data_IF_163770856557
#
_entry.id   IF_163770856557
#
_cell.length_a   1.000
_cell.length_b   1.000
_cell.length_c   1.000
_cell.angle_alpha   90.00
_cell.angle_beta   90.00
_cell.angle_gamma   90.00
#
_symmetry.space_group_name_H-M   'P 1'
#
loop_
_entity.id
_entity.type
_entity.pdbx_description
1 polymer ?
#
# COMPACT_ATOMS: atom_id res chain seq x y z
N UNK A 1 -33.10 5.93 -1.40
CA UNK A 1 -32.59 5.95 -0.48
C UNK A 1 -31.28 7.49 0.03
N UNK A 2 -31.79 8.50 0.99
CA UNK A 2 -30.95 9.18 1.95
C UNK A 2 -29.27 8.95 1.59
N UNK A 3 -28.98 9.84 0.78
CA UNK A 3 -27.44 9.77 0.80
C UNK A 3 -26.61 10.17 2.45
N UNK A 4 -26.38 8.86 2.81
CA UNK A 4 -24.91 9.02 4.05
C UNK A 4 -24.41 10.31 3.88
N UNK A 5 -24.71 10.84 5.26
CA UNK A 5 -23.58 12.17 5.65
C UNK A 5 -21.76 11.77 5.94
N UNK A 6 -21.89 10.23 5.73
CA UNK A 6 -20.73 9.60 6.26
C UNK A 6 -19.83 9.32 4.80
N UNK A 7 -18.58 9.83 4.69
CA UNK A 7 -17.59 9.16 4.22
C UNK A 7 -17.07 7.69 4.44
N UNK A 8 -16.91 7.04 3.30
CA UNK A 8 -15.99 5.19 3.94
C UNK A 8 -14.89 5.73 3.43
N UNK A 9 -13.57 5.37 4.13
CA UNK A 9 -12.18 5.76 3.52
C UNK A 9 -12.02 4.68 4.32
N UNK A 10 -10.86 3.55 3.12
CA UNK A 10 -10.53 1.63 3.22
C UNK A 10 -9.02 1.94 2.66
N UNK A 11 -8.48 1.37 3.48
CA UNK A 11 -7.20 0.73 3.23
C UNK A 11 -7.35 -0.14 2.14
N UNK A 12 -6.59 -0.47 1.09
CA UNK A 12 -6.88 -1.80 0.15
C UNK A 12 -5.83 -2.95 0.39
N UNK A 13 -4.82 -3.01 0.86
CA UNK A 13 -4.07 -4.12 0.89
C UNK A 13 -3.89 -5.02 2.55
N UNK A 14 -4.37 -6.22 2.55
CA UNK A 14 -4.84 -6.87 3.41
C UNK A 14 -6.55 -5.94 4.21
N UNK A 15 -6.93 -5.24 3.84
CA UNK A 15 -8.33 -4.26 4.14
C UNK A 15 -9.40 -4.85 3.18
N UNK A 16 -8.72 -4.65 1.96
CA UNK A 16 -9.84 -5.19 0.68
C UNK A 16 -9.12 -6.54 -0.05
N UNK A 17 -8.39 -6.47 -0.14
CA UNK A 17 -7.36 -7.67 -0.76
C UNK A 17 -7.27 -8.78 0.11
N UNK A 18 -7.37 -9.85 -0.23
CA UNK A 18 -7.15 -11.16 0.12
C UNK A 18 -5.86 -11.51 0.71
N UNK A 19 -4.85 -10.77 0.42
CA UNK A 19 -3.36 -11.39 0.29
C UNK A 19 -2.95 -9.64 0.28
N UNK A 20 -1.54 -9.65 0.78
CA UNK A 20 -0.41 -8.34 0.48
C UNK A 20 -0.44 -8.52 -0.89
N UNK A 21 -0.49 -7.50 -1.53
CA UNK A 21 -0.20 -7.62 -3.58
C UNK A 21 0.96 -7.20 -3.35
N UNK A 22 1.64 -6.24 -2.19
CA UNK A 22 2.72 -5.98 -2.91
C UNK A 22 3.94 -7.16 -2.75
N UNK A 23 3.65 -8.40 -1.74
CA UNK A 23 4.90 -9.49 -1.85
C UNK A 23 4.25 -9.90 -2.77
N UNK A 24 2.98 -10.26 -3.87
CA UNK A 24 2.15 -10.63 -5.19
C UNK A 24 3.46 -10.11 -6.12
N UNK A 25 3.18 -8.39 -5.68
CA UNK A 25 4.06 -7.79 -7.57
C UNK A 25 5.49 -8.08 -7.27
N UNK A 26 6.02 -8.72 -6.25
CA UNK A 26 7.43 -9.20 -5.84
C UNK A 26 7.40 -10.47 -6.70
N UNK A 27 6.50 -11.36 -6.29
CA UNK A 27 6.49 -12.74 -6.76
C UNK A 27 6.52 -12.46 -8.63
N UNK A 28 5.84 -11.75 -8.87
CA UNK A 28 5.34 -11.27 -10.63
C UNK A 28 7.03 -11.39 -11.00
N UNK A 29 7.66 -10.33 -10.46
CA UNK A 29 9.21 -9.97 -10.82
C UNK A 29 9.92 -10.90 -10.77
N UNK A 30 10.06 -11.38 -10.28
CA UNK A 30 11.00 -13.40 -9.63
C UNK A 30 10.36 -14.25 -10.60
N UNK A 31 9.23 -14.77 -10.86
CA UNK A 31 8.34 -14.96 -11.65
C UNK A 31 8.68 -14.97 -13.40
N UNK A 32 8.77 -13.77 -13.34
CA UNK A 32 9.26 -13.03 -14.96
C UNK A 32 10.51 -12.72 -15.49
N UNK A 33 10.85 -11.89 -14.24
CA UNK A 33 12.41 -11.68 -14.95
C UNK A 33 13.35 -13.08 -14.00
N UNK A 34 14.49 -13.76 -14.58
CA UNK A 34 15.51 -14.58 -14.22
C UNK A 34 15.36 -14.92 -12.48
N UNK A 35 16.43 -15.62 -12.29
CA UNK A 35 16.57 -16.05 -10.84
C UNK A 35 17.13 -14.99 -10.20
N UNK A 36 17.96 -14.38 -10.37
CA UNK A 36 19.05 -13.15 -9.82
C UNK A 36 18.05 -12.16 -9.32
N UNK A 37 16.37 -11.57 -10.12
CA UNK A 37 15.08 -10.74 -9.15
C UNK A 37 14.73 -11.84 -7.75
N UNK A 38 15.04 -12.56 -7.41
CA UNK A 38 14.57 -13.26 -6.78
C UNK A 38 15.51 -13.59 -5.29
N UNK A 39 16.69 -13.47 -5.61
CA UNK A 39 18.01 -13.07 -4.82
C UNK A 39 17.87 -11.52 -4.09
N UNK A 40 17.88 -10.83 -5.22
CA UNK A 40 17.78 -9.56 -4.73
C UNK A 40 16.68 -8.78 -4.15
N UNK A 41 15.76 -9.39 -4.14
CA UNK A 41 14.26 -9.26 -3.36
C UNK A 41 14.69 -9.35 -2.29
N UNK A 42 15.14 -10.90 -1.73
CA UNK A 42 15.30 -11.49 -0.30
C UNK A 42 16.39 -10.32 0.48
N UNK A 43 17.12 -10.23 -0.40
CA UNK A 43 18.27 -9.47 -0.15
C UNK A 43 17.87 -7.97 0.47
N UNK A 44 17.12 -7.34 -0.02
CA UNK A 44 16.68 -6.13 0.14
C UNK A 44 15.60 -6.15 1.37
N UNK A 45 14.52 -7.36 1.25
CA UNK A 45 13.96 -7.64 2.63
C UNK A 45 14.52 -7.90 3.95
N UNK A 46 15.49 -8.94 3.55
CA UNK A 46 16.41 -9.10 4.68
C UNK A 46 17.29 -7.84 5.65
N UNK A 47 17.56 -6.94 4.34
CA UNK A 47 18.44 -5.64 4.67
C UNK A 47 16.88 -4.62 5.94
N UNK A 48 15.96 -4.91 5.09
CA UNK A 48 14.91 -3.75 5.57
C UNK A 48 14.38 -4.58 7.50
N UNK A 49 14.56 -5.55 7.08
CA UNK A 49 14.18 -6.23 8.78
C UNK A 49 15.52 -6.91 9.57
N UNK A 50 17.01 -6.27 9.13
CA UNK A 50 18.09 -5.82 10.17
C UNK A 50 17.52 -4.32 10.48
N UNK A 51 17.35 -3.55 9.25
CA UNK A 51 17.36 -2.05 10.07
C UNK A 51 15.84 -2.04 10.88
N UNK A 52 15.03 -2.68 10.81
CA UNK A 52 13.67 -2.58 11.71
C UNK A 52 14.28 -3.32 12.78
N UNK A 53 15.04 -4.40 13.36
CA UNK A 53 15.51 -4.74 14.16
C UNK A 53 16.82 -3.91 14.92
N UNK A 54 17.55 -3.37 14.51
CA UNK A 54 18.45 -2.09 14.64
C UNK A 54 17.37 -1.12 15.62
N UNK A 55 16.14 -0.65 14.92
CA UNK A 55 15.72 0.40 15.53
C UNK A 55 14.18 -0.29 16.56
N UNK A 56 13.88 -1.51 16.88
CA UNK A 56 13.24 -2.06 17.67
C UNK A 56 14.63 -2.34 18.88
N UNK A 57 15.61 -2.70 18.77
CA UNK A 57 16.40 -3.04 20.36
C UNK A 57 16.59 -1.06 20.85
N UNK A 58 16.47 -0.69 20.34
CA UNK A 58 16.41 0.92 21.02
C UNK A 58 15.33 1.13 21.82
N UNK A 59 14.60 0.47 22.22
CA UNK A 59 13.58 0.30 22.53
C UNK A 59 13.53 -0.50 24.23
N UNK A 60 14.69 -0.54 23.99
CA UNK A 60 15.68 -1.99 25.13
C UNK A 60 14.51 -3.18 25.91
N UNK A 61 14.94 -3.51 26.86
CA UNK A 61 14.24 -4.58 28.16
C UNK A 61 12.88 -3.52 28.74
N UNK A 62 13.13 -2.50 28.68
CA UNK A 62 12.24 -1.49 29.29
C UNK A 62 10.75 -2.06 29.60
N UNK A 63 10.09 -2.93 28.28
CA UNK A 63 8.95 -3.35 28.41
C UNK A 63 8.67 -4.32 29.69
N UNK A 64 9.76 -4.88 29.91
CA UNK A 64 9.85 -5.42 31.55
C UNK A 64 9.79 -5.06 32.86
N UNK A 65 9.91 -3.57 32.76
CA UNK A 65 9.33 -3.02 33.58
C UNK A 65 7.83 -2.98 33.87
N UNK A 66 7.25 -3.20 35.19
CA UNK A 66 6.17 -3.12 35.27
C UNK A 66 4.80 -2.15 34.93
N UNK A 67 5.80 -1.27 34.95
CA UNK A 67 4.64 -0.01 34.59
C UNK A 67 5.26 1.02 33.84
N UNK A 68 5.58 0.87 32.32
CA UNK A 68 6.25 1.81 31.46
C UNK A 68 5.36 3.42 31.73
N UNK A 69 5.87 4.12 32.24
CA UNK A 69 4.86 5.81 32.42
C UNK A 69 5.14 5.87 30.83
N UNK A 70 4.78 6.15 30.28
CA UNK A 70 4.20 6.91 28.60
C UNK A 70 5.58 7.73 28.59
N UNK A 71 6.26 8.34 27.68
CA UNK A 71 7.24 9.04 27.21
C UNK A 71 6.68 9.32 25.46
N UNK A 72 6.09 10.25 25.35
CA UNK A 72 5.62 11.20 24.20
C UNK A 72 7.42 11.34 23.43
N UNK A 73 8.13 11.23 24.37
CA UNK A 73 9.57 12.03 23.23
C UNK A 73 10.05 10.42 22.62
N UNK A 74 10.10 9.69 23.37
CA UNK A 74 10.51 7.86 23.10
C UNK A 74 9.66 7.79 22.21
N UNK A 75 8.61 8.05 22.12
CA UNK A 75 7.53 7.47 21.05
C UNK A 75 8.00 8.11 19.52
N UNK A 76 8.08 9.39 19.66
CA UNK A 76 8.54 10.45 18.80
C UNK A 76 10.04 10.23 18.23
N UNK A 77 10.82 9.64 18.94
CA UNK A 77 12.05 9.16 18.68
C UNK A 77 11.70 8.31 17.70
N UNK A 78 10.93 6.71 18.03
CA UNK A 78 11.13 5.67 17.97
C UNK A 78 10.43 5.78 16.22
N UNK A 79 9.44 6.74 16.67
CA UNK A 79 8.40 6.90 15.10
C UNK A 79 9.49 7.22 13.74
N UNK A 80 10.21 8.47 14.57
CA UNK A 80 11.18 9.07 13.26
C UNK A 80 11.98 8.21 13.07
N UNK A 81 12.86 7.42 13.62
CA UNK A 81 13.95 6.35 13.28
C UNK A 81 13.08 5.06 12.70
N UNK A 82 11.86 4.73 12.87
CA UNK A 82 11.25 3.53 12.02
C UNK A 82 10.70 4.44 10.65
N UNK A 83 10.25 5.65 10.60
CA UNK A 83 10.02 5.87 9.38
C UNK A 83 11.02 6.29 8.60
N UNK A 84 12.30 6.27 9.28
CA UNK A 84 13.54 6.90 8.42
C UNK A 84 13.94 5.31 7.67
N UNK A 85 13.93 3.95 8.73
CA UNK A 85 14.19 3.00 7.96
C UNK A 85 12.71 2.36 6.81
N UNK A 86 11.70 2.98 6.96
CA UNK A 86 10.91 2.59 6.18
C UNK A 86 11.07 3.15 4.76
N UNK A 87 11.56 4.41 4.93
CA UNK A 87 12.00 5.14 3.65
C UNK A 87 12.46 4.88 2.96
N UNK A 88 13.91 4.29 3.85
CA UNK A 88 15.24 4.05 2.95
C UNK A 88 14.90 2.69 2.38
N UNK A 89 14.27 1.72 3.06
CA UNK A 89 13.61 0.24 2.32
C UNK A 89 13.17 0.68 0.73
N UNK A 90 11.99 1.51 1.06
CA UNK A 90 11.22 2.14 -0.70
C UNK A 90 12.97 2.66 -1.51
N UNK A 91 13.50 3.67 -1.52
CA UNK A 91 14.77 3.88 -2.03
C UNK A 91 15.40 2.92 -2.31
N UNK A 92 15.87 1.69 -1.80
CA UNK A 92 16.68 0.43 -1.87
C UNK A 92 15.98 -0.30 -2.98
N UNK A 93 14.82 -0.40 -2.85
CA UNK A 93 13.84 -1.34 -4.21
C UNK A 93 13.54 -0.18 -5.22
N UNK A 94 13.27 0.87 -5.32
CA UNK A 94 13.84 1.82 -5.87
C UNK A 94 15.06 2.03 -6.73
N UNK A 95 15.98 1.81 -6.23
CA UNK A 95 17.48 1.95 -6.80
C UNK A 95 17.55 0.47 -7.20
N UNK A 96 16.99 -0.26 -6.97
CA UNK A 96 17.70 -1.79 -7.22
C UNK A 96 16.69 -2.30 -8.75
N UNK A 97 15.59 -1.46 -8.97
CA UNK A 97 14.74 -1.94 -10.27
C UNK A 97 14.24 -2.62 -10.23
N UNK A 98 14.28 -3.84 -9.25
CA UNK A 98 13.92 -5.36 -8.87
C UNK A 98 12.37 -5.65 -9.41
N UNK A 99 11.78 -4.77 -9.61
CA UNK A 99 10.07 -5.10 -9.87
C UNK A 99 9.64 -3.96 -11.59
N UNK A 100 11.06 -3.69 -11.93
CA UNK A 100 11.26 -3.18 -13.33
C UNK A 100 10.32 -4.24 -14.08
N UNK A 101 9.79 -3.88 -15.33
CA UNK A 101 9.46 -4.59 -16.71
C UNK A 101 8.56 -5.61 -16.49
N UNK A 102 7.67 -5.86 -15.21
CA UNK A 102 6.26 -6.28 -15.11
C UNK A 102 5.00 -6.55 -16.21
N UNK A 103 4.92 -6.63 -16.83
CA UNK A 103 3.77 -6.45 -17.84
C UNK A 103 2.99 -6.12 -17.03
N UNK A 104 2.07 -5.24 -17.91
CA UNK A 104 0.72 -5.04 -17.37
C UNK A 104 -0.50 -5.94 -17.47
N UNK A 105 -0.21 -7.13 -18.39
CA UNK A 105 -1.12 -8.15 -18.49
C UNK A 105 -1.11 -8.87 -17.56
N UNK A 106 0.05 -8.91 -16.52
CA UNK A 106 0.84 -9.57 -15.10
C UNK A 106 -0.59 -9.25 -14.15
N UNK A 107 -0.77 -7.77 -14.33
CA UNK A 107 -1.03 -7.65 -12.92
C UNK A 107 -2.58 -7.27 -12.67
N UNK A 108 -3.00 -6.69 -14.05
CA UNK A 108 -4.26 -6.72 -14.69
C UNK A 108 -5.27 -7.38 -13.85
N UNK A 109 -6.30 -7.55 -12.70
CA UNK A 109 -7.36 -8.43 -12.73
C UNK A 109 -6.73 -9.41 -11.71
N UNK A 110 -5.23 -9.54 -11.16
CA UNK A 110 -4.95 -10.60 -10.26
C UNK A 110 -5.30 -10.67 -8.84
N UNK A 111 -5.87 -9.54 -7.98
CA UNK A 111 -5.95 -9.46 -7.10
C UNK A 111 -7.38 -9.30 -7.02
N UNK A 112 -7.57 -10.76 -5.61
CA UNK A 112 -8.78 -11.09 -5.21
C UNK A 112 -9.60 -10.17 -3.86
N UNK A 113 -10.40 -9.76 -4.00
CA UNK A 113 -10.85 -8.89 -3.20
C UNK A 113 -11.85 -10.13 -1.73
N UNK A 114 -11.52 -9.33 -0.49
CA UNK A 114 -12.19 -10.26 0.43
C UNK A 114 -13.76 -10.30 0.20
N UNK A 115 -13.90 -11.04 0.90
CA UNK A 115 -15.31 -11.49 1.10
C UNK A 115 -16.50 -10.44 1.20
N UNK A 116 -17.70 -9.93 0.32
CA UNK A 116 -18.42 -8.72 0.96
C UNK A 116 -17.73 -7.26 0.70
N UNK A 117 -16.52 -7.16 0.13
CA UNK A 117 -15.80 -5.97 0.32
C UNK A 117 -16.34 -5.13 -1.11
N UNK A 118 -16.36 -5.97 -2.37
CA UNK A 118 -16.94 -5.64 -3.52
C UNK A 118 -18.30 -5.30 -3.37
N UNK A 119 -19.49 -5.86 -2.35
CA UNK A 119 -20.63 -5.21 -2.43
C UNK A 119 -20.70 -4.14 -1.39
N UNK A 120 -20.19 -4.29 -0.05
CA UNK A 120 -20.27 -2.97 0.81
C UNK A 120 -19.66 -1.60 0.03
N UNK A 121 -18.42 -1.92 -0.97
CA UNK A 121 -17.71 -0.15 -1.65
C UNK A 121 -18.83 -0.22 -2.39
N UNK A 122 -19.22 -1.22 -3.13
CA UNK A 122 -20.75 -0.58 -4.28
C UNK A 122 -21.89 -0.19 -4.01
N UNK A 123 -22.55 -0.41 -2.58
CA UNK A 123 -23.71 -0.08 -1.97
C UNK A 123 -23.52 0.68 -0.83
N UNK A 124 -22.33 0.93 -0.82
CA UNK A 124 -22.44 2.28 0.36
C UNK A 124 -22.94 3.49 0.17
N UNK A 125 -24.04 4.25 0.79
CA UNK A 125 -24.93 5.48 0.39
C UNK A 125 -23.72 6.98 0.56
N UNK A 126 -23.01 6.67 1.08
CA UNK A 126 -22.14 8.17 0.92
C UNK A 126 -20.85 7.98 0.13
N UNK A 127 -19.66 8.70 0.15
CA UNK A 127 -18.85 8.39 -0.61
C UNK A 127 -18.00 7.48 -0.23
N UNK A 128 -17.07 6.95 -0.91
CA UNK A 128 -16.14 5.48 -0.64
C UNK A 128 -14.94 5.96 -1.39
N UNK A 129 -14.27 6.52 -0.43
CA UNK A 129 -12.05 6.48 -0.82
C UNK A 129 -11.48 4.83 -0.73
N UNK A 130 -10.68 4.56 -1.57
CA UNK A 130 -9.92 3.74 -1.04
C UNK A 130 -8.25 4.25 -1.01
N UNK A 131 -7.78 4.48 -0.15
CA UNK A 131 -6.46 4.54 0.17
C UNK A 131 -5.09 3.77 -0.05
N UNK A 132 -4.04 3.82 -0.28
CA UNK A 132 -3.43 2.56 -0.71
C UNK A 132 -2.00 2.76 -0.76
N UNK A 133 -0.91 2.30 0.16
CA UNK A 133 0.24 2.36 -0.70
C UNK A 133 0.87 1.69 -1.44
N UNK A 134 -0.37 0.58 -1.90
CA UNK A 134 0.35 -0.31 -2.99
C UNK A 134 1.09 0.30 -4.08
N UNK A 135 2.21 -0.48 -4.27
CA UNK A 135 3.21 -0.12 -5.76
C UNK A 135 2.90 -0.13 -7.39
N UNK A 136 1.70 -0.44 -7.10
CA UNK A 136 0.99 -0.75 -8.32
C UNK A 136 -0.79 0.15 -8.14
N UNK A 137 -0.54 0.62 -8.90
CA UNK A 137 -1.93 1.87 -9.05
C UNK A 137 -2.76 0.57 -10.14
N UNK A 138 -1.92 0.50 -11.13
CA UNK A 138 -2.42 -0.67 -11.88
C UNK A 138 -3.20 -1.69 -11.10
N UNK A 139 -2.56 -2.14 -10.04
CA UNK A 139 -3.09 -3.46 -9.57
C UNK A 139 -4.38 -2.98 -9.03
N UNK A 140 -4.34 -2.27 -8.17
CA UNK A 140 -5.51 -1.39 -7.29
C UNK A 140 -6.95 -1.31 -8.05
N UNK A 141 -6.70 -0.40 -9.23
CA UNK A 141 -7.86 0.30 -10.15
C UNK A 141 -8.40 -1.01 -10.78
N UNK A 142 -7.56 -2.32 -11.39
CA UNK A 142 -8.31 -3.54 -11.75
C UNK A 142 -8.79 -3.87 -10.71
N UNK A 143 -8.12 -4.01 -9.71
CA UNK A 143 -9.18 -4.94 -8.73
C UNK A 143 -10.59 -4.31 -8.31
N UNK A 144 -10.52 -3.02 -8.41
CA UNK A 144 -11.87 -2.61 -8.05
C UNK A 144 -12.94 -1.71 -9.19
N UNK A 145 -12.36 -1.89 -10.78
CA UNK A 145 -12.82 -2.02 -11.59
C UNK A 145 -14.58 -2.03 -11.74
N UNK A 146 -14.79 -3.31 -10.80
CA UNK A 146 -16.13 -3.31 -11.28
C UNK A 146 -17.24 -2.67 -10.11
N UNK A 147 -16.37 -2.34 -8.80
CA UNK A 147 -16.76 -1.32 -7.62
C UNK A 147 -16.92 -0.07 -8.29
N UNK A 148 -16.02 0.34 -9.52
CA UNK A 148 -16.14 1.72 -9.53
C UNK A 148 -17.66 1.98 -10.77
N UNK A 149 -17.66 0.69 -11.08
CA UNK A 149 -18.88 0.71 -12.80
C UNK A 149 -20.26 0.49 -11.55
N UNK A 150 -19.98 0.03 -11.01
CA UNK A 150 -21.17 -0.34 -10.00
C UNK A 150 -21.62 1.60 -8.97
N UNK A 151 -20.62 1.96 -8.50
CA UNK A 151 -20.86 2.86 -8.04
C UNK A 151 -21.09 4.04 -8.84
N UNK A 152 -20.49 3.85 -10.25
CA UNK A 152 -20.95 4.91 -11.53
C UNK A 152 -22.04 4.77 -11.88
N UNK A 153 -22.65 3.91 -11.82
CA UNK A 153 -24.04 3.30 -12.43
C UNK A 153 -25.05 3.90 -11.62
N UNK A 154 -24.78 3.97 -10.54
CA UNK A 154 -26.10 4.36 -8.87
C UNK A 154 -25.79 6.13 -8.83
N UNK A 155 -24.94 6.49 -9.46
CA UNK A 155 -24.83 8.08 -9.23
C UNK A 155 -24.05 8.06 -8.36
N UNK A 156 -22.92 7.70 -7.73
CA UNK A 156 -22.63 7.51 -6.11
C UNK A 156 -20.82 7.71 -6.03
N UNK A 157 -20.65 8.77 -5.76
CA UNK A 157 -19.13 9.17 -5.89
C UNK A 157 -17.97 8.21 -5.58
N UNK A 158 -17.38 7.84 -6.22
CA UNK A 158 -15.86 6.91 -5.69
C UNK A 158 -14.37 7.58 -6.17
N UNK A 159 -13.50 7.08 -5.31
CA UNK A 159 -11.81 7.89 -5.69
C UNK A 159 -10.76 6.34 -5.15
N UNK A 160 -10.11 6.49 -6.04
CA UNK A 160 -8.85 5.74 -5.82
C UNK A 160 -7.43 6.45 -5.87
N UNK A 161 -6.91 6.39 -4.18
CA UNK A 161 -5.57 7.21 -3.88
C UNK A 161 -4.85 6.03 -3.94
N UNK A 162 -4.00 5.46 -4.79
CA UNK A 162 -2.88 4.48 -4.98
C UNK A 162 -1.19 4.91 -5.18
N UNK A 163 -0.53 4.78 -4.75
CA UNK A 163 0.70 4.86 -5.26
C UNK A 163 1.08 4.61 -6.94
N UNK A 164 2.17 5.35 -7.84
CA UNK A 164 2.44 4.87 -8.96
C UNK A 164 3.51 4.78 -8.72
N UNK A 165 4.68 3.61 -9.10
CA UNK A 165 6.35 3.63 -9.51
C UNK A 165 6.51 4.73 -10.58
N UNK A 166 7.58 5.66 -10.15
CA UNK A 166 7.47 7.09 -10.17
C UNK A 166 7.20 7.49 -11.16
N UNK A 167 6.02 8.50 -11.30
CA UNK A 167 6.26 9.97 -11.32
C UNK A 167 6.80 10.35 -10.02
N UNK A 168 7.23 9.58 -9.04
CA UNK A 168 8.12 10.54 -8.21
C UNK A 168 9.25 11.00 -8.69
N UNK A 169 9.60 11.80 -9.16
CA UNK A 169 10.62 12.70 -9.96
C UNK A 169 10.04 14.42 -9.70
N UNK A 170 9.47 14.62 -8.68
CA UNK A 170 9.53 15.76 -8.30
C UNK A 170 9.59 16.16 -6.64
N UNK A 171 10.43 17.39 -6.39
CA UNK A 171 10.01 17.71 -4.95
C UNK A 171 9.32 18.63 -5.45
N UNK A 172 8.30 18.57 -4.57
CA UNK A 172 7.46 19.75 -4.31
C UNK A 172 6.17 20.13 -5.14
N UNK A 173 4.54 20.41 -4.34
CA UNK A 173 3.63 20.92 -4.87
C UNK A 173 2.52 20.45 -5.87
N UNK A 174 1.28 20.29 -4.76
CA UNK A 174 0.00 20.46 -5.70
C UNK A 174 -0.26 19.69 -7.06
N UNK A 175 -0.84 18.56 -6.99
CA UNK A 175 -2.01 18.39 -7.72
C UNK A 175 -2.96 16.93 -8.12
N UNK A 176 -3.83 17.32 -7.20
CA UNK A 176 -5.30 17.18 -8.09
C UNK A 176 -5.36 17.44 -9.40
N UNK A 177 -5.53 15.62 -9.73
CA UNK A 177 -6.25 16.01 -11.19
C UNK A 177 -7.13 14.09 -10.99
N UNK A 178 -8.36 14.49 -11.18
CA UNK A 178 -9.75 13.68 -11.25
C UNK A 178 -9.85 12.70 -12.29
N UNK A 179 -10.48 11.13 -12.26
CA UNK A 179 -10.96 10.70 -12.88
C UNK A 179 -11.01 10.86 -14.67
N UNK A 180 -10.42 10.19 -15.49
CA UNK A 180 -11.47 10.67 -16.48
C UNK A 180 -11.29 9.05 -17.09
N UNK A 181 -12.77 8.94 -16.91
CA UNK A 181 -13.27 7.67 -17.40
C UNK A 181 -12.55 6.61 -18.18
#
# INVERSE_FOLDING_TARGET
MAASSWSLCVDFDDTCSVRDTTADLARLACTGNHPQTSEVWDSLVARFLEDCASVMSTLGDDLDQKSPTFQPQMLDAFLAAYSAVDLRSVDRVMASRVLAGIPRSSIVNRVALKPDCAHVLSTWPGDVTVVSSNWSRTSVLSALTDVARARHRAGLPFAVHANGWPSMCVPSQLTQWSLVV
#
